data_IF_214450651381
#
_entry.id   IF_214450651381
#
_cell.length_a   1.000
_cell.length_b   1.000
_cell.length_c   1.000
_cell.angle_alpha   90.00
_cell.angle_beta   90.00
_cell.angle_gamma   90.00
#
_symmetry.space_group_name_H-M   'P 1'
#
loop_
_entity.id
_entity.type
_entity.pdbx_description
1 polymer ?
#
# COMPACT_ATOMS: atom_id res chain seq x y z
N UNK A 1 1.82 12.94 -10.95
CA UNK A 1 1.56 12.74 -9.39
C UNK A 1 0.82 11.59 -8.81
N UNK A 2 0.95 10.61 -8.90
CA UNK A 2 0.92 9.12 -8.24
C UNK A 2 0.34 9.94 -7.00
N UNK A 3 -1.79 9.65 -7.29
CA UNK A 3 -1.48 9.76 -5.27
C UNK A 3 -1.77 8.58 -4.35
N UNK A 4 -0.12 8.84 -3.51
CA UNK A 4 -0.19 7.65 -2.63
C UNK A 4 -0.93 7.78 -1.25
N UNK A 5 -1.97 6.30 -1.36
CA UNK A 5 -2.49 5.97 -0.35
C UNK A 5 -2.14 6.32 1.24
N UNK A 6 -1.16 6.00 1.32
CA UNK A 6 -0.39 5.27 2.84
C UNK A 6 1.02 5.35 2.48
N UNK A 7 2.12 6.47 3.19
CA UNK A 7 3.31 6.78 3.06
C UNK A 7 3.93 5.60 3.64
N UNK A 8 5.25 4.93 3.35
CA UNK A 8 5.23 3.77 3.74
C UNK A 8 7.57 4.40 3.33
N UNK A 9 8.40 3.91 3.87
CA UNK A 9 9.71 3.33 3.35
C UNK A 9 9.24 2.04 2.89
N UNK A 10 9.88 1.70 1.81
CA UNK A 10 9.45 0.80 1.02
C UNK A 10 10.91 -0.43 1.51
N UNK A 11 11.88 0.68 2.01
CA UNK A 11 13.01 -0.55 2.04
C UNK A 11 13.07 -1.09 3.45
N UNK A 12 12.07 -0.64 4.05
CA UNK A 12 12.05 -0.91 5.61
C UNK A 12 11.04 -2.13 6.21
N UNK A 13 11.66 -3.13 6.14
CA UNK A 13 11.42 -4.30 7.07
C UNK A 13 10.19 -4.51 8.70
N UNK A 14 9.53 -4.93 9.15
CA UNK A 14 9.47 -5.55 10.47
C UNK A 14 10.07 -7.40 10.00
N UNK A 15 9.79 -7.50 11.25
CA UNK A 15 10.19 -9.11 11.82
C UNK A 15 9.46 -10.06 10.52
N UNK A 16 8.39 -9.36 10.18
CA UNK A 16 7.61 -10.66 9.45
C UNK A 16 7.87 -10.14 7.82
N UNK A 17 8.84 -10.11 7.36
CA UNK A 17 9.00 -9.27 6.33
C UNK A 17 8.27 -8.57 5.46
N UNK A 18 7.35 -7.89 5.84
CA UNK A 18 6.53 -7.24 5.81
C UNK A 18 6.93 -5.50 5.83
N UNK A 19 6.47 -4.63 4.69
CA UNK A 19 7.12 -2.84 4.49
C UNK A 19 5.88 -2.92 5.66
N UNK A 20 6.12 -1.74 6.94
CA UNK A 20 4.84 -1.51 7.84
C UNK A 20 4.78 0.32 7.67
N UNK A 21 3.80 0.15 8.11
CA UNK A 21 3.37 2.10 7.92
C UNK A 21 2.14 2.20 9.13
N UNK A 22 2.55 3.75 9.80
CA UNK A 22 1.34 4.17 10.82
C UNK A 22 0.51 4.36 9.99
N UNK A 23 -1.04 3.75 10.52
CA UNK A 23 -2.69 4.06 10.05
C UNK A 23 -2.75 5.70 9.46
N UNK A 24 -2.03 6.10 10.20
CA UNK A 24 -1.82 7.87 10.65
C UNK A 24 -1.40 8.49 8.90
N UNK A 25 -0.17 8.06 8.47
CA UNK A 25 0.23 8.33 7.83
C UNK A 25 -0.79 8.25 5.98
N UNK A 26 -1.38 7.38 6.44
CA UNK A 26 -2.68 6.99 5.14
C UNK A 26 -3.14 8.57 4.86
N UNK A 27 -3.17 8.94 3.78
CA UNK A 27 -4.20 9.91 2.95
C UNK A 27 -5.59 9.86 3.54
N UNK A 28 -6.50 8.54 3.53
CA UNK A 28 -7.69 7.98 3.63
C UNK A 28 -7.30 6.73 4.45
N UNK A 29 -7.76 6.69 6.12
CA UNK A 29 -7.87 5.32 6.23
C UNK A 29 -8.51 4.50 6.45
N UNK A 30 -9.84 4.82 5.79
CA UNK A 30 -10.77 3.87 5.49
C UNK A 30 -10.99 3.51 4.52
N UNK A 31 -9.87 3.68 3.69
CA UNK A 31 -9.53 2.25 2.34
C UNK A 31 -8.28 1.47 2.87
N UNK A 32 -7.57 1.69 3.82
CA UNK A 32 -6.49 0.44 4.71
C UNK A 32 -7.26 -0.24 5.17
N UNK A 33 -7.62 -1.26 4.59
CA UNK A 33 -8.34 -2.49 4.86
C UNK A 33 -7.75 -3.93 4.50
N UNK A 34 -7.45 -5.03 5.28
CA UNK A 34 -6.88 -6.13 5.22
C UNK A 34 -7.58 -6.81 3.75
N UNK A 35 -6.33 -7.25 2.47
CA UNK A 35 -6.76 -7.39 1.16
C UNK A 35 -7.06 -6.26 0.05
N UNK A 36 -7.28 -4.76 0.86
CA UNK A 36 -7.34 -3.95 -0.06
C UNK A 36 -5.74 -3.63 -0.93
N UNK A 37 -5.89 -3.04 -1.76
CA UNK A 37 -4.63 -3.12 -2.78
C UNK A 37 -4.61 -1.64 -3.10
N UNK A 38 -3.32 -1.03 -2.45
CA UNK A 38 -3.13 0.47 -2.02
C UNK A 38 -1.80 0.95 -3.38
N UNK A 39 -1.60 1.89 -3.42
CA UNK A 39 -0.70 2.73 -3.33
C UNK A 39 0.06 3.03 -2.21
N UNK A 40 1.24 2.33 -1.59
CA UNK A 40 2.19 2.85 -0.81
C UNK A 40 4.05 3.69 -1.26
N UNK A 41 4.41 4.28 -0.33
CA UNK A 41 5.96 4.88 -0.47
C UNK A 41 5.87 5.89 -0.52
N UNK A 42 6.16 6.66 -1.79
CA UNK A 42 6.29 8.64 -1.31
C UNK A 42 6.14 9.09 -3.26
N UNK A 43 5.82 10.14 -3.18
CA UNK A 43 6.16 10.75 -4.90
C UNK A 43 7.20 10.16 -5.52
N UNK A 44 8.09 10.15 -5.22
CA UNK A 44 9.35 9.77 -6.11
C UNK A 44 9.54 8.22 -6.30
N UNK A 45 8.99 7.29 -5.17
CA UNK A 45 9.58 5.82 -5.23
C UNK A 45 7.77 4.80 -5.00
N UNK A 46 6.89 5.41 -5.81
CA UNK A 46 5.15 4.90 -5.16
C UNK A 46 5.59 2.81 -5.67
N UNK A 47 4.60 2.50 -5.50
CA UNK A 47 4.56 0.71 -5.22
C UNK A 47 2.97 0.45 -5.08
N UNK A 48 2.50 -0.55 -5.51
CA UNK A 48 1.52 -1.54 -5.40
C UNK A 48 1.63 -2.04 -4.11
N UNK A 49 1.12 -2.20 -3.27
CA UNK A 49 0.99 -2.91 -2.23
C UNK A 49 -0.43 -3.72 -1.70
N UNK A 50 -0.41 -5.07 -1.20
CA UNK A 50 -1.67 -5.17 -0.26
C UNK A 50 -1.32 -5.13 1.08
N UNK A 51 -2.67 -4.36 1.73
CA UNK A 51 -2.91 -4.68 3.28
C UNK A 51 -2.95 -5.83 3.80
N UNK A 52 -2.17 -6.14 4.50
CA UNK A 52 -1.67 -7.96 4.88
C UNK A 52 -2.36 -7.70 6.24
N UNK A 53 -2.28 -6.49 7.08
CA UNK A 53 -3.41 -6.52 8.44
C UNK A 53 -3.24 -5.31 9.20
N UNK A 54 -3.78 -5.07 9.92
CA UNK A 54 -3.67 -3.70 10.95
C UNK A 54 -3.44 -4.32 12.16
N UNK A 55 -2.58 -3.64 13.47
CA UNK A 55 -2.45 -4.48 14.33
C UNK A 55 -1.84 -3.09 15.42
N UNK A 56 -2.91 -2.94 16.59
CA UNK A 56 -2.27 -2.17 17.90
C UNK A 56 -1.06 -1.95 17.99
N UNK A 57 -0.46 -1.08 18.75
CA UNK A 57 0.51 -0.61 18.76
C UNK A 57 0.69 0.54 19.74
N UNK A 58 1.65 0.80 20.95
CA UNK A 58 0.90 1.77 21.80
C UNK A 58 1.40 3.10 21.31
N UNK A 59 2.39 3.28 20.03
CA UNK A 59 2.19 4.19 18.91
C UNK A 59 1.36 4.78 18.20
N UNK A 60 0.28 4.05 18.00
CA UNK A 60 -0.61 3.96 17.14
C UNK A 60 -1.08 2.76 16.36
N UNK A 61 -1.84 2.32 15.27
CA UNK A 61 -2.12 1.16 14.69
C UNK A 61 -1.04 1.23 13.37
N UNK A 62 -0.30 -0.38 13.30
CA UNK A 62 0.63 -0.40 12.45
C UNK A 62 -0.15 -1.36 11.44
N UNK A 63 0.29 -0.87 9.96
CA UNK A 63 -0.24 -1.43 8.98
C UNK A 63 1.05 -2.20 8.14
N UNK A 64 0.64 -3.64 8.24
CA UNK A 64 1.50 -4.09 7.25
C UNK A 64 0.75 -4.55 5.52
N UNK A 65 2.43 -4.04 5.08
CA UNK A 65 2.27 -3.97 3.72
C UNK A 65 2.90 -5.07 2.68
N UNK A 66 2.09 -6.13 1.76
CA UNK A 66 3.24 -6.86 0.89
C UNK A 66 3.49 -6.06 0.07
N UNK A 67 4.53 -5.71 -0.41
CA UNK A 67 4.87 -5.18 -1.83
C UNK A 67 4.99 -5.76 -2.88
N UNK A 68 4.00 -5.59 -4.03
CA UNK A 68 3.54 -6.28 -5.18
C UNK A 68 4.75 -5.87 -6.39
N UNK A 69 5.31 -6.97 -7.21
CA UNK A 69 6.28 -7.22 -8.21
C UNK A 69 5.90 -6.04 -9.11
N UNK A 70 6.41 -5.26 -9.55
CA UNK A 70 6.51 -4.90 -11.08
C UNK A 70 6.11 -2.87 -10.70
N UNK A 71 5.79 -1.91 -11.80
CA UNK A 71 5.52 -0.78 -12.36
C UNK A 71 4.19 -1.00 -12.02
N UNK A 72 3.70 0.43 -11.23
CA UNK A 72 2.32 1.06 -10.91
C UNK A 72 1.68 0.93 -12.75
N UNK A 73 1.84 1.16 -13.64
CA UNK A 73 1.33 1.16 -14.29
C UNK A 73 0.86 0.43 -15.45
N UNK A 74 1.48 -1.28 -14.95
CA UNK A 74 1.19 -2.61 -15.46
C UNK A 74 0.08 -2.97 -14.42
N UNK A 75 -0.42 -2.64 -13.26
CA UNK A 75 -1.43 -2.52 -12.44
C UNK A 75 -2.57 -2.10 -13.34
N UNK A 76 -2.25 -0.39 -13.40
CA UNK A 76 -3.34 0.87 -14.11
C UNK A 76 -3.73 -0.38 -15.46
N UNK A 77 -2.63 -0.60 -16.28
CA UNK A 77 -3.69 -0.97 -17.66
C UNK A 77 -3.74 -2.33 -17.39
N UNK A 78 -3.61 -3.61 -16.63
CA UNK A 78 -4.64 -4.42 -15.82
C UNK A 78 -5.81 -4.15 -15.56
N UNK A 79 -6.03 -3.18 -14.88
CA UNK A 79 -7.24 -2.28 -14.34
C UNK A 79 -8.35 -2.09 -15.33
N UNK A 80 -7.56 -1.08 -16.52
CA UNK A 80 -8.63 -0.79 -17.33
C UNK A 80 -8.58 -1.27 -18.63
N UNK A 81 -7.92 -2.77 -19.01
CA UNK A 81 -8.41 -3.77 -19.44
C UNK A 81 -9.45 -4.88 -19.21
N UNK A 82 -9.32 -4.78 -17.92
CA UNK A 82 -10.80 -5.65 -16.83
C UNK A 82 -11.69 -5.37 -16.86
N UNK A 83 -11.99 -3.63 -16.34
CA UNK A 83 -13.26 -2.59 -16.60
C UNK A 83 -13.63 -2.52 -18.15
N UNK A 84 -13.02 -2.36 -19.15
CA UNK A 84 -13.36 -2.04 -20.81
C UNK A 84 -13.71 -3.46 -20.75
N UNK A 85 -13.77 -4.60 -20.12
CA UNK A 85 -14.84 -5.61 -20.27
C UNK A 85 -15.43 -5.95 -19.72
N UNK A 86 -15.81 -5.56 -18.34
CA UNK A 86 -16.81 -5.47 -17.38
C UNK A 86 -18.31 -5.08 -18.22
#
# INVERSE_FOLDING_TARGET
>A
MVAVDIAADLNTEDQTGYVWAFLDEARDPSIIVPGALVVAGDDDAPAVAVVVDLTPHPSGTVVRLDVLPGALEQYVALAKRVDAAA
#
